data_IF_001271336642
#
_entry.id   IF_001271336642
#
_cell.length_a   1.000
_cell.length_b   1.000
_cell.length_c   1.000
_cell.angle_alpha   90.00
_cell.angle_beta   90.00
_cell.angle_gamma   90.00
#
_symmetry.space_group_name_H-M   'P 1'
#
loop_
_entity.id
_entity.type
_entity.pdbx_description
1 polymer ?
#
# COMPACT_ATOMS: atom_id res chain seq x y z
N UNK A 1 10.24 1.47 -30.39
CA UNK A 1 10.65 3.13 -30.93
C UNK A 1 10.84 3.68 -30.08
N UNK A 2 11.30 4.36 -29.07
CA UNK A 2 10.92 5.19 -28.34
C UNK A 2 11.59 6.90 -28.76
N UNK A 3 9.96 7.64 -28.81
CA UNK A 3 9.97 8.77 -28.80
C UNK A 3 10.59 9.43 -27.58
N UNK A 4 12.26 9.48 -27.35
CA UNK A 4 12.50 10.15 -26.50
C UNK A 4 12.62 10.89 -26.71
N UNK A 5 11.66 12.04 -25.92
CA UNK A 5 11.29 13.64 -26.13
C UNK A 5 12.64 14.43 -25.89
N UNK A 6 12.41 15.59 -26.71
CA UNK A 6 13.20 16.90 -27.30
C UNK A 6 13.98 17.78 -25.70
N UNK A 7 15.34 17.09 -25.72
CA UNK A 7 15.61 17.87 -24.22
C UNK A 7 15.37 19.79 -24.35
N UNK A 8 14.79 20.14 -24.99
CA UNK A 8 14.18 21.16 -24.62
C UNK A 8 13.11 21.48 -24.19
N UNK A 9 12.35 20.34 -24.63
CA UNK A 9 11.14 20.41 -24.18
C UNK A 9 11.29 19.79 -22.25
N UNK A 10 12.11 19.23 -22.28
CA UNK A 10 12.45 18.66 -20.91
C UNK A 10 12.93 19.94 -19.90
N UNK A 11 13.60 20.65 -20.51
CA UNK A 11 14.32 21.87 -19.87
C UNK A 11 13.14 23.61 -19.54
N UNK A 12 12.66 23.43 -20.64
CA UNK A 12 11.08 24.09 -20.71
C UNK A 12 10.26 23.75 -19.73
N UNK A 13 9.77 22.52 -19.48
CA UNK A 13 9.06 22.07 -18.73
C UNK A 13 9.41 22.14 -16.67
N UNK A 14 10.54 21.85 -16.69
CA UNK A 14 11.71 22.04 -15.79
C UNK A 14 11.51 23.23 -15.34
N UNK A 15 12.13 24.39 -16.24
CA UNK A 15 11.90 25.87 -15.64
C UNK A 15 10.36 26.35 -15.17
N UNK A 16 9.99 25.50 -16.07
CA UNK A 16 7.87 26.11 -15.91
C UNK A 16 7.68 25.64 -14.60
N UNK A 17 8.55 24.36 -14.06
CA UNK A 17 7.91 23.63 -12.42
C UNK A 17 9.00 24.34 -11.57
N UNK A 18 9.63 25.13 -11.64
CA UNK A 18 10.84 25.88 -11.30
C UNK A 18 9.77 27.15 -10.62
N UNK A 19 9.10 27.49 -11.67
CA UNK A 19 8.53 28.89 -11.26
C UNK A 19 6.92 28.58 -10.49
N UNK A 20 6.22 27.33 -10.99
CA UNK A 20 5.37 26.87 -10.35
C UNK A 20 5.45 26.96 -8.83
N UNK A 21 7.17 26.15 -8.10
CA UNK A 21 7.26 26.11 -7.06
C UNK A 21 7.88 26.88 -6.76
N UNK A 22 8.37 27.95 -7.37
CA UNK A 22 8.51 29.60 -6.31
C UNK A 22 7.05 29.76 -6.30
N UNK A 23 6.27 29.68 -6.81
CA UNK A 23 4.83 31.16 -7.22
C UNK A 23 4.14 30.08 -5.85
N UNK A 24 3.97 29.16 -6.00
CA UNK A 24 3.59 28.23 -4.27
C UNK A 24 4.50 28.59 -3.24
N UNK A 25 5.74 28.37 -3.26
CA UNK A 25 6.36 29.05 -1.85
C UNK A 25 6.19 30.04 -1.30
N UNK A 26 6.10 31.26 -2.39
CA UNK A 26 5.34 32.51 -1.83
C UNK A 26 3.60 32.39 -0.86
N UNK A 27 2.78 31.81 -2.24
CA UNK A 27 1.76 31.47 -1.54
C UNK A 27 1.71 30.70 -0.26
N UNK A 28 2.46 29.78 0.03
CA UNK A 28 2.30 29.29 1.52
C UNK A 28 3.02 30.11 2.63
N UNK A 29 4.32 30.91 2.32
CA UNK A 29 4.82 31.70 3.28
C UNK A 29 3.71 32.74 3.73
N UNK A 30 2.53 33.22 2.57
CA UNK A 30 1.90 34.23 2.79
C UNK A 30 0.83 33.77 3.80
N UNK A 31 0.14 32.54 3.38
CA UNK A 31 -0.05 31.91 4.35
C UNK A 31 -0.08 31.50 5.67
N UNK A 32 1.36 30.80 5.88
CA UNK A 32 1.73 31.12 7.42
C UNK A 32 1.93 31.90 7.89
N UNK A 33 2.20 33.20 7.12
CA UNK A 33 2.27 34.40 7.87
C UNK A 33 0.73 35.31 8.28
N UNK A 34 0.40 34.84 7.81
CA UNK A 34 -1.54 34.94 7.95
C UNK A 34 -1.92 34.17 9.46
N UNK A 35 -1.59 33.11 8.90
CA UNK A 35 -2.15 31.87 10.22
C UNK A 35 -1.30 32.19 11.80
N UNK A 36 -0.07 32.87 11.59
CA UNK A 36 1.22 32.96 12.67
C UNK A 36 0.30 34.18 13.68
N UNK A 37 -0.61 35.56 12.96
CA UNK A 37 -0.91 36.47 13.49
C UNK A 37 -2.57 36.21 13.83
N UNK A 38 -3.18 34.67 13.14
CA UNK A 38 -4.23 34.35 14.02
C UNK A 38 -3.96 33.49 15.18
N UNK A 39 -2.80 32.97 15.30
CA UNK A 39 -2.77 31.71 16.35
C UNK A 39 -2.25 32.36 17.63
N UNK A 40 -1.67 33.87 17.63
CA UNK A 40 -1.73 34.79 19.02
C UNK A 40 -2.91 35.24 19.33
N UNK A 41 -4.24 34.96 18.32
CA UNK A 41 -5.46 35.55 18.89
C UNK A 41 -6.16 34.60 19.60
N UNK A 42 -7.41 34.74 20.93
CA UNK A 42 -8.30 33.76 21.28
C UNK A 42 -8.68 33.16 20.51
N UNK A 43 -9.18 32.14 20.88
CA UNK A 43 -10.37 31.45 19.19
C UNK A 43 -11.77 31.66 19.38
N UNK A 44 -11.89 32.58 20.33
CA UNK A 44 -13.28 33.48 20.10
C UNK A 44 -13.54 34.70 18.89
N UNK A 45 -11.71 35.38 19.35
CA UNK A 45 -11.92 36.50 18.73
C UNK A 45 -11.57 36.01 17.01
N UNK A 46 -11.09 35.09 16.81
CA UNK A 46 -10.52 34.60 15.17
C UNK A 46 -11.79 34.19 14.93
N UNK A 47 -12.86 33.31 15.85
CA UNK A 47 -14.33 32.94 15.28
C UNK A 47 -15.05 33.93 14.73
N UNK A 48 -15.15 35.17 15.70
CA UNK A 48 -15.89 36.49 15.45
C UNK A 48 -14.96 36.90 13.94
N UNK A 49 -14.07 36.92 13.93
CA UNK A 49 -13.31 37.71 12.77
C UNK A 49 -13.33 36.91 11.47
N UNK A 50 -13.60 35.99 11.37
CA UNK A 50 -13.87 35.05 10.19
C UNK A 50 -15.41 34.83 10.07
N UNK A 51 -16.54 35.64 10.90
CA UNK A 51 -17.81 34.38 11.17
C UNK A 51 -18.08 33.58 11.14
N UNK A 52 -17.65 32.58 11.62
CA UNK A 52 -17.09 31.04 11.82
C UNK A 52 -18.46 30.74 12.74
N UNK A 53 -19.30 29.68 12.68
CA UNK A 53 -19.48 29.25 14.64
C UNK A 53 -19.24 28.38 15.37
N UNK A 54 -19.49 28.12 16.45
CA UNK A 54 -18.08 27.66 17.36
C UNK A 54 -18.81 26.29 17.05
N UNK A 55 -17.45 25.59 16.44
CA UNK A 55 -17.14 24.33 16.17
C UNK A 55 -17.97 22.89 17.17
N UNK A 56 -17.82 23.62 18.55
CA UNK A 56 -18.35 22.25 19.31
C UNK A 56 -20.17 22.41 19.58
N UNK A 57 -20.59 23.50 19.04
CA UNK A 57 -22.38 23.38 19.04
C UNK A 57 -22.45 22.39 17.43
N UNK A 58 -21.87 22.01 16.76
CA UNK A 58 -22.50 21.72 15.55
C UNK A 58 -22.56 20.26 15.70
N UNK A 59 -23.96 19.72 14.78
CA UNK A 59 -24.53 18.79 14.50
C UNK A 59 -24.20 17.76 13.16
N UNK A 60 -24.80 16.61 13.36
CA UNK A 60 -24.74 15.91 11.98
C UNK A 60 -25.56 16.81 11.25
N UNK A 61 -25.17 16.79 9.80
CA UNK A 61 -25.72 17.86 8.68
C UNK A 61 -25.91 19.12 8.62
N UNK A 62 -25.27 19.79 9.78
CA UNK A 62 -24.07 21.14 9.73
C UNK A 62 -23.25 21.17 8.86
N UNK A 63 -22.81 22.25 8.59
CA UNK A 63 -21.72 22.51 7.79
C UNK A 63 -20.10 22.72 8.05
N UNK A 64 -19.54 21.83 7.71
CA UNK A 64 -17.93 21.46 8.14
C UNK A 64 -17.40 22.21 7.63
N UNK A 65 -17.83 22.51 5.93
CA UNK A 65 -16.97 23.12 5.22
C UNK A 65 -16.14 24.34 4.97
N UNK A 66 -16.83 25.31 5.98
CA UNK A 66 -16.34 26.71 6.12
C UNK A 66 -15.34 26.52 6.72
N UNK A 67 -14.63 25.33 7.89
CA UNK A 67 -13.87 25.64 8.54
C UNK A 67 -12.74 24.88 7.75
N UNK A 68 -13.04 24.42 6.48
CA UNK A 68 -11.78 24.07 5.67
C UNK A 68 -11.11 25.09 4.59
N UNK A 69 -11.76 26.16 4.91
CA UNK A 69 -11.14 27.10 4.44
C UNK A 69 -9.21 27.54 4.21
N UNK A 70 -8.75 27.80 4.05
CA UNK A 70 -6.96 27.88 4.07
C UNK A 70 -6.81 29.32 4.51
N UNK A 71 -7.93 30.43 4.96
CA UNK A 71 -7.86 31.48 5.40
C UNK A 71 -7.73 30.81 7.43
N UNK A 72 -8.37 29.66 7.98
CA UNK A 72 -9.03 29.17 9.40
C UNK A 72 -7.46 28.14 9.66
N UNK A 73 -6.84 28.39 10.64
CA UNK A 73 -5.91 28.59 11.66
C UNK A 73 -6.21 26.50 11.98
N UNK A 74 -5.02 26.14 11.86
CA UNK A 74 -4.64 24.23 11.99
C UNK A 74 -5.88 23.87 13.47
N UNK A 75 -5.70 24.78 14.28
CA UNK A 75 -6.46 24.32 15.61
C UNK A 75 -8.21 24.65 15.67
N UNK A 76 -8.30 25.20 14.83
CA UNK A 76 -9.37 25.40 15.22
C UNK A 76 -10.68 24.44 14.09
N UNK A 77 -9.79 24.31 13.07
CA UNK A 77 -10.01 22.88 11.95
C UNK A 77 -9.92 21.71 12.64
N UNK A 78 -8.56 21.50 13.18
CA UNK A 78 -8.72 20.16 14.16
C UNK A 78 -9.61 19.99 15.06
N UNK A 79 -10.64 20.85 16.07
CA UNK A 79 -11.72 21.19 16.35
C UNK A 79 -12.65 20.67 15.66
N UNK A 80 -13.19 21.44 14.63
CA UNK A 80 -14.48 21.06 13.86
C UNK A 80 -14.42 19.87 13.25
N UNK A 81 -13.16 19.64 12.67
CA UNK A 81 -13.08 17.96 12.23
C UNK A 81 -13.05 16.98 13.60
N UNK A 82 -12.74 16.91 14.45
CA UNK A 82 -13.01 16.46 15.46
C UNK A 82 -14.62 16.18 16.20
N UNK A 83 -14.83 16.79 15.82
CA UNK A 83 -16.29 16.82 16.22
C UNK A 83 -17.24 16.61 15.26
N UNK A 84 -16.70 16.63 13.70
CA UNK A 84 -17.77 16.11 12.57
C UNK A 84 -17.33 14.85 12.84
N UNK A 85 -16.39 13.97 12.77
CA UNK A 85 -16.15 12.86 13.03
C UNK A 85 -16.79 11.91 14.15
N UNK A 86 -17.01 12.40 15.11
CA UNK A 86 -17.71 12.42 17.08
C UNK A 86 -19.16 12.24 16.09
N UNK A 87 -19.62 13.53 15.28
CA UNK A 87 -20.96 13.53 15.67
C UNK A 87 -21.90 12.69 14.04
N UNK A 88 -21.11 12.32 13.18
CA UNK A 88 -21.32 11.49 11.79
C UNK A 88 -21.14 10.20 12.33
N UNK A 89 -22.04 8.81 12.69
CA UNK A 89 -21.79 7.55 12.97
C UNK A 89 -21.25 6.82 11.68
N UNK A 90 -21.45 7.64 10.67
CA UNK A 90 -21.06 6.88 8.86
C UNK A 90 -19.97 6.74 8.80
N UNK A 91 -18.99 8.15 9.27
CA UNK A 91 -17.67 8.01 9.03
C UNK A 91 -16.87 7.26 10.94
N UNK A 92 -17.64 6.70 11.38
CA UNK A 92 -17.47 5.69 12.25
C UNK A 92 -17.09 4.45 12.24
N UNK A 93 -17.85 3.85 11.14
CA UNK A 93 -17.97 2.80 10.87
C UNK A 93 -16.50 2.06 10.15
N UNK A 94 -16.13 1.09 10.57
CA UNK A 94 -15.08 0.36 10.10
C UNK A 94 -15.99 -0.24 9.62
N UNK A 95 -16.14 -0.39 7.50
CA UNK A 95 -17.15 -1.00 6.84
C UNK A 95 -16.34 -2.60 6.13
N UNK A 96 -15.09 -2.86 6.96
CA UNK A 96 -14.44 -4.40 6.22
C UNK A 96 -14.13 -3.96 4.66
N UNK A 97 -13.71 -2.74 4.16
CA UNK A 97 -13.58 -2.12 3.28
C UNK A 97 -11.78 -1.64 3.14
N UNK A 98 -11.39 -1.56 4.21
CA UNK A 98 -10.09 -1.20 4.84
C UNK A 98 -9.14 -2.51 4.31
N UNK A 99 -8.45 -2.51 3.38
CA UNK A 99 -7.72 -3.92 2.91
C UNK A 99 -6.73 -4.01 4.00
N UNK A 100 -6.35 -2.72 4.48
CA UNK A 100 -4.78 -3.01 5.40
C UNK A 100 -5.16 -2.28 7.11
N UNK A 101 -7.05 -2.61 7.59
CA UNK A 101 -7.06 -2.31 8.51
C UNK A 101 -7.28 -3.55 9.45
N UNK A 102 -6.60 -4.65 9.28
CA UNK A 102 -6.48 -6.13 10.03
C UNK A 102 -5.14 -5.90 10.13
N UNK A 103 -4.60 -6.41 11.44
CA UNK A 103 -3.34 -6.83 11.92
C UNK A 103 -2.70 -8.23 11.86
N UNK A 104 -2.31 -7.50 10.26
CA UNK A 104 -1.33 -8.80 9.80
C UNK A 104 0.56 -9.37 10.53
N UNK A 105 0.87 -8.54 11.28
CA UNK A 105 1.24 -9.14 12.37
C UNK A 105 1.35 -9.98 13.32
N UNK A 106 0.03 -10.49 13.22
CA UNK A 106 -0.30 -11.58 14.01
C UNK A 106 -0.31 -12.98 13.21
N UNK A 107 1.09 -12.86 12.90
CA UNK A 107 1.59 -14.60 12.34
C UNK A 107 1.45 -15.80 13.61
N UNK A 108 0.21 -15.83 14.61
CA UNK A 108 -0.19 -16.78 15.03
C UNK A 108 -1.01 -17.65 14.36
N UNK A 109 -0.65 -18.28 13.14
CA UNK A 109 -0.81 -19.54 12.82
C UNK A 109 0.65 -20.49 13.67
N UNK A 110 1.22 -20.42 14.00
CA UNK A 110 2.01 -21.54 15.19
C UNK A 110 1.17 -21.01 16.53
N UNK A 111 0.65 -22.30 16.71
CA UNK A 111 0.31 -22.54 18.22
C UNK A 111 1.30 -22.63 18.71
N UNK A 112 1.28 -22.63 20.04
CA UNK A 112 3.02 -22.80 21.49
C UNK A 112 2.65 -24.08 21.42
N UNK A 113 3.93 -24.20 20.70
CA UNK A 113 4.75 -26.29 20.28
C UNK A 113 4.03 -26.67 19.14
N UNK A 114 3.42 -25.96 17.60
CA UNK A 114 3.33 -26.89 16.77
C UNK A 114 4.69 -26.95 16.01
N UNK A 115 4.86 -28.01 15.83
CA UNK A 115 6.31 -28.71 15.38
C UNK A 115 5.81 -29.49 13.84
N UNK A 116 6.62 -28.89 12.80
CA UNK A 116 6.57 -29.86 11.37
C UNK A 116 6.62 -30.93 11.10
N UNK A 117 6.13 -31.61 10.77
CA UNK A 117 6.22 -33.11 10.72
C UNK A 117 7.59 -33.67 10.67
N UNK A 118 8.19 -32.60 9.30
CA UNK A 118 9.66 -32.58 8.72
C UNK A 118 10.72 -32.23 9.40
N UNK A 119 11.66 -32.98 9.62
CA UNK A 119 12.80 -33.03 10.94
C UNK A 119 13.93 -32.22 9.70
N UNK A 120 14.44 -30.95 9.65
CA UNK A 120 15.75 -31.05 9.02
C UNK A 120 17.09 -32.06 9.62
N UNK A 121 17.89 -32.17 7.66
CA UNK A 121 18.62 -33.64 7.84
C UNK A 121 18.37 -34.49 8.56
N UNK A 122 16.94 -35.05 8.53
CA UNK A 122 16.22 -36.80 9.15
C UNK A 122 15.01 -36.60 8.17
N UNK A 123 14.37 -35.93 7.38
CA UNK A 123 13.52 -36.00 6.78
C UNK A 123 11.85 -36.24 7.44
N UNK A 124 11.25 -37.07 7.08
CA UNK A 124 9.93 -37.10 7.73
C UNK A 124 9.96 -38.70 8.47
N UNK A 125 10.62 -38.83 9.01
CA UNK A 125 10.77 -40.06 9.82
C UNK A 125 9.80 -40.67 10.71
N UNK A 126 9.64 -39.29 11.68
CA UNK A 126 8.54 -39.79 12.75
C UNK A 126 7.25 -40.34 12.08
N UNK A 127 6.58 -39.51 11.24
CA UNK A 127 5.85 -40.09 10.51
C UNK A 127 5.78 -41.84 9.82
N UNK A 128 6.80 -41.75 9.29
CA UNK A 128 7.34 -42.85 8.25
C UNK A 128 7.28 -44.50 9.66
N UNK A 129 7.91 -44.50 11.12
CA UNK A 129 8.20 -44.81 11.91
C UNK A 129 6.56 -44.66 12.58
N UNK A 130 5.79 -44.23 12.39
CA UNK A 130 4.29 -44.22 13.13
C UNK A 130 3.29 -45.04 11.79
N UNK A 131 3.75 -44.90 10.91
CA UNK A 131 3.03 -46.38 9.71
C UNK A 131 3.21 -47.36 9.63
N UNK A 132 4.61 -47.96 10.23
CA UNK A 132 5.62 -49.02 10.33
C UNK A 132 4.90 -49.47 11.47
N UNK A 133 4.69 -48.63 12.60
CA UNK A 133 4.12 -49.30 14.09
C UNK A 133 2.18 -49.77 14.14
N UNK A 134 1.94 -48.61 12.99
CA UNK A 134 0.19 -49.03 12.67
C UNK A 134 0.30 -50.15 11.99
N UNK A 135 1.24 -50.40 10.64
CA UNK A 135 0.88 -51.56 10.08
C UNK A 135 1.55 -52.88 10.60
N UNK A 136 2.76 -52.96 11.67
CA UNK A 136 2.51 -54.20 12.46
C UNK A 136 1.57 -54.48 12.99
N UNK A 137 0.82 -53.42 14.09
CA UNK A 137 -0.18 -53.49 14.82
C UNK A 137 -1.44 -54.18 14.16
N UNK A 138 -1.86 -53.48 12.95
CA UNK A 138 -2.78 -54.25 11.71
C UNK A 138 -2.10 -55.78 11.70
N UNK A 139 -0.73 -56.38 11.63
CA UNK A 139 -0.73 -57.84 11.04
C UNK A 139 -0.62 -57.91 12.17
N UNK A 140 -0.36 -57.95 13.42
CA UNK A 140 -0.05 -58.45 14.59
C UNK A 140 -2.23 -58.99 14.61
N UNK A 141 -2.71 -57.70 14.56
CA UNK A 141 -4.46 -58.43 14.80
C UNK A 141 -4.77 -58.75 13.72
N UNK A 142 -4.07 -59.09 12.48
CA UNK A 142 -4.78 -60.04 11.39
C UNK A 142 -4.35 -61.75 12.50
N UNK A 143 -3.38 -61.68 12.47
CA UNK A 143 -2.45 -63.12 13.12
C UNK A 143 -3.23 -63.45 14.69
N UNK A 144 -3.90 -62.97 15.09
CA UNK A 144 -4.67 -62.92 16.42
C UNK A 144 -6.05 -63.59 15.89
N UNK A 145 -6.62 -63.84 14.78
CA UNK A 145 -7.67 -64.57 14.10
C UNK A 145 -7.38 -65.94 14.62
N UNK A 146 -7.82 -66.83 15.18
CA UNK A 146 -7.76 -68.45 14.27
C UNK A 146 -8.13 -68.62 13.33
N UNK A 147 -7.31 -69.76 12.18
CA UNK A 147 -7.48 -70.12 11.06
C UNK A 147 -8.82 -71.00 10.90
N UNK A 148 -9.73 -70.55 10.33
CA UNK A 148 -10.75 -71.06 10.12
C UNK A 148 -12.01 -71.16 8.87
N UNK A 149 -11.26 -71.48 8.46
CA UNK A 149 -12.06 -71.94 6.64
C UNK A 149 -12.68 -71.00 5.80
N UNK A 150 -12.30 -71.52 4.55
CA UNK A 150 -12.46 -71.10 3.25
C UNK A 150 -13.42 -71.73 2.59
N UNK A 151 -14.95 -71.00 2.52
CA UNK A 151 -15.93 -71.54 1.71
C UNK A 151 -16.10 -70.51 0.33
N UNK A 152 -15.70 -70.93 -0.84
CA UNK A 152 -15.78 -70.31 -1.92
C UNK A 152 -17.76 -70.53 -2.26
N UNK A 153 -18.07 -70.00 -3.09
CA UNK A 153 -19.65 -69.96 -3.50
C UNK A 153 -20.99 -69.12 -2.90
N UNK A 154 -21.23 -67.58 -3.23
CA UNK A 154 -22.50 -67.90 -3.39
C UNK A 154 -22.57 -66.95 -4.58
N UNK A 155 -23.17 -67.73 -5.61
CA UNK A 155 -23.81 -66.68 -6.55
C UNK A 155 -25.52 -66.54 -6.90
N UNK A 156 -25.72 -65.17 -6.81
CA UNK A 156 -27.23 -64.96 -7.50
C UNK A 156 -27.01 -63.35 -7.60
N UNK A 157 -27.89 -62.88 -8.80
CA UNK A 157 -27.69 -62.00 -9.77
C UNK A 157 -28.37 -61.00 -9.63
N UNK A 158 -27.86 -59.53 -10.13
CA UNK A 158 -28.64 -58.49 -11.05
C UNK A 158 -28.87 -57.07 -10.31
N UNK A 159 -28.59 -56.56 -10.60
CA UNK A 159 -29.24 -54.90 -11.03
C UNK A 159 -29.36 -54.28 -9.43
N UNK A 160 -28.59 -52.92 -9.75
CA UNK A 160 -28.83 -51.99 -9.32
C UNK A 160 -27.53 -50.61 -9.46
N UNK A 161 -27.05 -50.35 -10.55
CA UNK A 161 -26.72 -49.63 -10.79
C UNK A 161 -27.38 -47.74 -10.71
N UNK A 162 -26.63 -47.41 -9.07
CA UNK A 162 -27.26 -45.99 -8.50
C UNK A 162 -25.90 -45.18 -9.79
N UNK A 163 -26.73 -44.57 -10.80
CA UNK A 163 -25.97 -43.34 -11.48
C UNK A 163 -26.52 -42.27 -10.23
N UNK A 164 -24.99 -42.31 -9.55
CA UNK A 164 -24.73 -40.63 -9.21
C UNK A 164 -24.60 -39.70 -10.08
N UNK A 165 -25.76 -39.20 -10.88
CA UNK A 165 -25.75 -37.96 -11.71
C UNK A 165 -25.09 -36.73 -10.82
N UNK A 166 -24.00 -36.38 -11.12
CA UNK A 166 -23.01 -35.22 -10.82
C UNK A 166 -23.75 -34.13 -11.61
N UNK A 167 -24.85 -33.70 -11.20
CA UNK A 167 -25.22 -32.08 -12.06
C UNK A 167 -23.94 -31.43 -12.13
N UNK A 168 -23.17 -31.61 -13.03
CA UNK A 168 -22.25 -30.00 -13.65
C UNK A 168 -22.77 -28.92 -13.53
N UNK A 169 -23.10 -27.88 -11.85
CA UNK A 169 -23.59 -27.21 -12.21
C UNK A 169 -21.68 -26.15 -12.81
N UNK A 170 -22.39 -25.06 -13.65
CA UNK A 170 -21.36 -24.62 -14.72
C UNK A 170 -20.17 -23.67 -14.01
N UNK A 171 -19.81 -23.63 -13.24
CA UNK A 171 -18.46 -23.29 -12.68
C UNK A 171 -18.14 -21.81 -14.35
N UNK A 172 -18.40 -20.47 -12.94
CA UNK A 172 -18.03 -19.18 -13.82
C UNK A 172 -17.03 -19.36 -14.37
N UNK A 173 -17.01 -19.21 -15.67
CA UNK A 173 -15.53 -18.86 -16.61
C UNK A 173 -14.46 -17.60 -16.34
N UNK A 174 -14.12 -17.83 -15.09
CA UNK A 174 -12.66 -16.97 -14.91
C UNK A 174 -11.93 -17.16 -16.49
N UNK A 175 -12.29 -15.73 -16.96
CA UNK A 175 -11.39 -15.40 -17.70
C UNK A 175 -10.08 -15.48 -17.65
N UNK A 176 -8.93 -16.26 -18.32
CA UNK A 176 -7.44 -16.48 -17.93
C UNK A 176 -7.02 -14.95 -18.68
N UNK A 177 -7.15 -14.05 -18.34
CA UNK A 177 -6.37 -13.15 -18.57
C UNK A 177 -4.97 -13.24 -17.65
N UNK A 178 -3.65 -13.67 -18.71
CA UNK A 178 -2.62 -13.67 -18.17
C UNK A 178 -2.25 -12.43 -17.92
N UNK A 179 -1.40 -11.90 -16.79
CA UNK A 179 -1.23 -11.14 -16.87
C UNK A 179 0.59 -10.77 -17.43
N UNK A 180 0.79 -10.14 -18.35
CA UNK A 180 2.00 -10.20 -18.75
C UNK A 180 2.75 -9.17 -17.43
N UNK A 181 3.59 -10.05 -17.07
CA UNK A 181 4.42 -9.65 -15.20
C UNK A 181 5.43 -8.97 -15.93
N UNK A 182 5.22 -7.90 -17.09
CA UNK A 182 6.63 -7.01 -16.82
C UNK A 182 7.69 -6.75 -15.17
N UNK A 183 8.02 -7.77 -14.82
CA UNK A 183 8.58 -7.43 -14.09
C UNK A 183 10.30 -6.61 -14.77
N UNK A 184 10.00 -5.40 -14.68
CA UNK A 184 11.40 -4.05 -14.86
C UNK A 184 12.21 -4.73 -13.73
N UNK A 185 13.33 -5.75 -14.17
CA UNK A 185 14.00 -6.03 -12.99
C UNK A 185 15.37 -4.64 -13.53
N UNK A 186 14.43 -2.98 -13.10
CA UNK A 186 16.06 -2.14 -13.27
C UNK A 186 16.96 -3.11 -12.39
N UNK A 187 18.12 -3.35 -12.20
CA UNK A 187 18.87 -3.87 -11.09
C UNK A 187 19.33 -2.26 -10.52
N UNK A 188 19.24 -2.84 -9.36
CA UNK A 188 19.80 -1.30 -8.32
C UNK A 188 21.31 -2.27 -8.80
N UNK A 189 22.31 -1.52 -8.70
CA UNK A 189 23.33 -1.43 -9.38
C UNK A 189 24.26 -0.39 -8.70
N UNK A 190 24.42 -1.27 -7.42
CA UNK A 190 25.48 -0.81 -6.54
C UNK A 190 27.07 -0.52 -7.51
N UNK A 191 27.48 0.84 -7.12
CA UNK A 191 28.29 1.28 -7.94
C UNK A 191 30.09 0.73 -7.64
N UNK A 192 30.43 -0.90 -7.93
CA UNK A 192 31.41 -0.77 -7.71
C UNK A 192 32.95 0.06 -8.03
N UNK A 193 33.51 0.27 -7.03
CA UNK A 193 34.54 1.57 -6.84
C UNK A 193 35.57 1.07 -8.01
N UNK A 194 36.06 2.17 -8.90
CA UNK A 194 37.59 2.24 -9.89
C UNK A 194 36.66 2.01 -11.25
N UNK A 195 36.22 2.94 -12.04
CA UNK A 195 36.45 3.16 -13.38
C UNK A 195 36.48 4.79 -13.35
N UNK A 196 37.74 4.84 -13.80
CA UNK A 196 38.35 6.03 -13.77
C UNK A 196 37.43 7.26 -15.16
N UNK A 197 36.04 7.78 -15.41
CA UNK A 197 35.71 8.35 -16.53
C UNK A 197 36.29 9.73 -16.63
N UNK A 198 36.77 9.66 -18.15
CA UNK A 198 37.21 10.90 -18.62
C UNK A 198 36.55 12.67 -18.20
N UNK A 199 37.33 13.03 -17.39
CA UNK A 199 36.73 14.67 -16.51
C UNK A 199 36.34 15.35 -17.96
N UNK A 200 35.13 15.78 -17.67
CA UNK A 200 34.46 16.76 -18.82
C UNK A 200 34.89 18.34 -18.86
N UNK A 201 35.68 18.57 -19.23
CA UNK A 201 36.64 19.80 -19.29
C UNK A 201 34.72 20.73 -19.34
N UNK A 202 34.07 22.00 -18.75
CA UNK A 202 33.16 22.68 -19.09
C UNK A 202 33.90 23.63 -19.49
N UNK A 203 33.47 24.38 -20.63
CA UNK A 203 33.65 25.09 -21.09
C UNK A 203 32.99 26.50 -20.58
N UNK A 204 34.01 27.61 -20.33
CA UNK A 204 33.49 28.75 -19.44
C UNK A 204 33.17 30.00 -20.74
N UNK A 205 32.32 30.47 -20.13
CA UNK A 205 31.71 31.76 -21.35
C UNK A 205 32.38 33.04 -20.34
N UNK A 206 33.24 33.94 -20.54
CA UNK A 206 33.49 35.21 -19.94
C UNK A 206 32.91 35.97 -21.22
N UNK A 207 31.73 37.18 -21.25
CA UNK A 207 30.98 38.19 -21.94
C UNK A 207 32.20 39.53 -21.53
N UNK A 208 32.98 40.10 -22.01
CA UNK A 208 33.78 41.19 -21.55
C UNK A 208 32.38 42.53 -21.27
N UNK A 209 32.00 43.22 -20.42
CA UNK A 209 31.61 44.18 -20.05
C UNK A 209 32.32 45.16 -21.23
N UNK A 210 31.22 45.79 -22.20
CA UNK A 210 31.92 47.37 -23.12
C UNK A 210 31.81 48.07 -22.23
N UNK A 211 33.19 48.61 -21.91
CA UNK A 211 32.61 49.97 -20.65
C UNK A 211 32.06 51.20 -21.91
N UNK A 212 30.96 51.57 -21.53
CA UNK A 212 30.20 53.01 -22.43
C UNK A 212 31.02 53.66 -21.30
N UNK A 213 32.15 54.01 -21.88
CA UNK A 213 32.55 55.90 -20.91
C UNK A 213 32.00 56.53 -22.26
N UNK A 214 30.93 57.41 -21.32
CA UNK A 214 29.75 58.42 -21.79
C UNK A 214 30.96 59.59 -20.84
N UNK A 215 31.67 60.31 -21.93
CA UNK A 215 32.54 61.21 -21.75
C UNK A 215 31.71 62.47 -22.01
N UNK A 216 30.85 63.03 -20.77
CA UNK A 216 30.40 64.29 -20.57
C UNK A 216 31.23 65.39 -20.56
N UNK A 217 31.11 66.06 -21.63
CA UNK A 217 31.67 67.36 -22.26
C UNK A 217 30.90 68.34 -21.28
N UNK A 218 31.42 69.62 -20.69
CA UNK A 218 31.31 71.14 -20.40
C UNK A 218 32.48 71.14 -18.96
N UNK A 219 32.60 72.79 -18.99
CA UNK A 219 32.01 73.60 -19.68
C UNK A 219 33.34 74.15 -20.98
#
# INVERSE_FOLDING_TARGET
MSRGGDFWARRKAAVAAEAEADTRAEAAATLEAQHAALEEKSDAEILEELALPDPDTLAQGDDFSVFLAKAVPERIRRRALRKLWLSNPVLANVDELVDYGEDFTDSAMVVEGMQTAYQIGKGMLKHVEEMARQAEEKARSEDSLPEGDVSEEDDAPLEAVAEVEIEATPMPAFSEAAPTDNFDTSKDETPDPQESAPVRRRLRFAFAAAETTEERAQP
#
